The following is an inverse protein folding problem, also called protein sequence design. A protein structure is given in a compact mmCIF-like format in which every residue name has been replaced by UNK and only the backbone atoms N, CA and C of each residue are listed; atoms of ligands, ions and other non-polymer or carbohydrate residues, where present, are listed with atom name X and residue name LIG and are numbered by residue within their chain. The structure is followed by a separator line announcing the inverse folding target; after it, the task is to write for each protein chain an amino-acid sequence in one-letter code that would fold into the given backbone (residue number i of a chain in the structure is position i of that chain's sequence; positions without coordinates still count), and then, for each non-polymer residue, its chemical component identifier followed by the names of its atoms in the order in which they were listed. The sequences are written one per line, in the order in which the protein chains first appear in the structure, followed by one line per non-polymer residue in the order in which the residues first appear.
data_IF_121095530287
#
_entry.id   IF_121095530287
#
_cell.length_a   1.000
_cell.length_b   1.000
_cell.length_c   1.000
_cell.angle_alpha   90.00
_cell.angle_beta   90.00
_cell.angle_gamma   90.00
#
_symmetry.space_group_name_H-M   'P 1'
#
loop_
_entity.id
_entity.type
_entity.pdbx_description
1 polymer ?
#
# COMPACT_ATOMS: atom_id res chain seq x y z
N UNK A 1 -3.98 -9.53 -23.21
CA UNK A 1 -2.85 -9.39 -22.22
C UNK A 1 -3.28 -9.32 -20.98
N UNK A 2 -2.83 -10.56 -20.05
CA UNK A 2 -3.37 -10.89 -18.63
C UNK A 2 -2.22 -10.28 -17.66
N UNK A 3 -2.56 -9.56 -16.96
CA UNK A 3 -1.15 -9.37 -15.71
C UNK A 3 -1.79 -10.02 -14.18
N UNK A 4 -1.03 -10.91 -13.73
CA UNK A 4 -0.88 -11.07 -11.99
C UNK A 4 -0.07 -10.89 -11.18
N UNK A 5 -0.26 -9.10 -10.48
CA UNK A 5 0.47 -8.82 -9.33
C UNK A 5 0.71 -9.57 -7.97
N UNK A 6 -0.60 -10.14 -7.47
CA UNK A 6 -0.29 -10.56 -6.48
C UNK A 6 -2.06 -11.36 -5.75
N UNK A 7 -1.60 -12.45 -5.10
CA UNK A 7 -2.84 -12.42 -3.90
C UNK A 7 -2.66 -12.92 -2.78
N UNK A 8 -4.12 -12.57 -1.89
CA UNK A 8 -3.99 -12.74 -0.42
C UNK A 8 -5.08 -13.20 -0.12
N UNK A 9 -5.52 -13.30 1.01
CA UNK A 9 -6.89 -13.18 1.55
C UNK A 9 -7.17 -12.34 1.94
N UNK A 10 -8.52 -11.75 0.81
CA UNK A 10 -8.86 -11.02 0.81
C UNK A 10 -10.71 -11.32 -0.37
N UNK A 11 -11.70 -10.34 0.05
CA UNK A 11 -13.13 -10.73 -0.14
C UNK A 11 -13.66 -11.75 0.42
N UNK A 12 -12.90 -12.86 1.16
CA UNK A 12 -13.75 -13.86 1.68
C UNK A 12 -15.17 -13.84 2.48
N UNK A 13 -15.98 -14.03 1.88
CA UNK A 13 -17.62 -13.57 3.02
C UNK A 13 -18.66 -14.41 1.90
N UNK A 14 -19.53 -14.72 3.04
CA UNK A 14 -20.72 -15.31 2.33
C UNK A 14 -21.22 -14.99 1.32
N UNK A 15 -21.10 -13.29 1.00
CA UNK A 15 -21.93 -12.41 -0.35
C UNK A 15 -21.23 -12.49 -1.05
N UNK A 16 -19.76 -12.37 -1.18
CA UNK A 16 -18.74 -12.25 -2.12
C UNK A 16 -18.14 -13.86 -2.84
N UNK A 17 -16.70 -14.12 -1.98
CA UNK A 17 -16.43 -15.65 -2.18
C UNK A 17 -16.16 -16.82 -0.79
N UNK A 18 -17.20 -17.95 -0.79
CA UNK A 18 -17.17 -18.59 0.76
C UNK A 18 -15.96 -18.99 1.15
N UNK A 19 -14.76 -19.45 -0.23
CA UNK A 19 -13.65 -19.31 0.48
C UNK A 19 -12.54 -19.06 -0.33
N UNK A 20 -11.50 -18.96 0.21
CA UNK A 20 -10.20 -18.66 -0.78
C UNK A 20 -10.23 -19.32 -1.80
N UNK A 21 -9.98 -20.54 -2.09
CA UNK A 21 -10.17 -21.39 -3.40
C UNK A 21 -11.28 -20.77 -4.58
N UNK A 22 -12.24 -20.49 -4.01
CA UNK A 22 -13.23 -19.70 -4.97
C UNK A 22 -12.68 -18.64 -5.30
N UNK A 23 -12.52 -17.40 -4.44
CA UNK A 23 -11.41 -16.31 -4.60
C UNK A 23 -10.55 -16.33 -5.94
N UNK A 24 -9.51 -17.26 -5.63
CA UNK A 24 -8.19 -17.85 -6.35
C UNK A 24 -8.99 -18.47 -7.73
N UNK A 25 -9.40 -19.03 -7.79
CA UNK A 25 -10.10 -19.66 -8.97
C UNK A 25 -10.29 -18.71 -10.05
N UNK A 26 -11.46 -18.07 -9.21
CA UNK A 26 -12.24 -16.82 -10.09
C UNK A 26 -11.10 -15.57 -10.74
N UNK A 27 -9.85 -15.40 -10.17
CA UNK A 27 -8.67 -14.54 -10.43
C UNK A 27 -8.04 -15.67 -11.34
N UNK A 28 -7.49 -16.63 -11.24
CA UNK A 28 -6.98 -17.29 -12.90
C UNK A 28 -7.75 -17.32 -13.86
N UNK A 29 -8.66 -17.24 -13.58
CA UNK A 29 -9.83 -16.92 -14.76
C UNK A 29 -9.29 -15.97 -15.96
N UNK A 30 -8.86 -14.93 -15.84
CA UNK A 30 -7.89 -13.80 -16.19
C UNK A 30 -7.39 -14.21 -17.23
N UNK A 31 -6.67 -16.09 -17.53
CA UNK A 31 -5.66 -16.27 -18.26
C UNK A 31 -6.87 -16.72 -19.18
N UNK A 32 -8.16 -17.17 -18.82
CA UNK A 32 -8.50 -18.09 -20.26
C UNK A 32 -8.33 -16.95 -21.63
N UNK A 33 -8.72 -15.70 -21.52
CA UNK A 33 -8.88 -15.25 -22.86
C UNK A 33 -7.56 -14.55 -23.17
N UNK A 34 -6.50 -14.60 -22.24
CA UNK A 34 -5.07 -14.25 -22.60
C UNK A 34 -4.45 -14.42 -23.49
N UNK A 35 -3.76 -13.89 -24.49
CA UNK A 35 -2.65 -14.08 -25.54
C UNK A 35 -1.35 -14.31 -24.67
N UNK A 36 -1.23 -12.83 -23.97
CA UNK A 36 -0.04 -12.66 -23.13
C UNK A 36 -0.14 -12.82 -21.63
N UNK A 37 0.52 -13.49 -21.33
CA UNK A 37 0.72 -13.95 -19.55
C UNK A 37 1.31 -13.02 -18.96
N UNK A 38 1.60 -12.15 -17.73
CA UNK A 38 2.55 -11.44 -17.08
C UNK A 38 2.14 -12.32 -15.68
N UNK A 39 3.60 -13.37 -15.35
CA UNK A 39 3.01 -13.29 -13.94
C UNK A 39 4.32 -12.60 -12.70
N UNK A 40 3.63 -12.22 -12.67
CA UNK A 40 4.86 -11.93 -11.08
C UNK A 40 5.60 -12.95 -9.73
N UNK A 41 6.41 -13.44 -9.94
CA UNK A 41 6.90 -14.52 -8.98
C UNK A 41 7.22 -14.05 -7.24
N UNK A 42 7.05 -13.18 -6.97
CA UNK A 42 6.63 -13.06 -5.66
C UNK A 42 5.22 -13.23 -5.06
N UNK A 43 4.41 -13.62 -5.81
CA UNK A 43 3.06 -13.85 -5.37
C UNK A 43 2.60 -15.29 -4.69
N UNK A 44 1.82 -15.05 -3.54
CA UNK A 44 1.37 -16.72 -2.79
C UNK A 44 0.90 -17.43 -4.21
N UNK A 45 1.11 -18.33 -4.08
CA UNK A 45 0.29 -19.89 -4.73
C UNK A 45 0.98 -19.82 -6.24
N UNK A 46 2.34 -18.92 -6.50
CA UNK A 46 3.33 -19.09 -7.40
C UNK A 46 2.93 -20.04 -8.46
N UNK A 47 2.96 -21.42 -8.28
CA UNK A 47 3.10 -22.70 -9.23
C UNK A 47 1.76 -22.88 -9.63
N UNK A 48 0.85 -22.37 -8.86
CA UNK A 48 -0.37 -22.55 -9.66
C UNK A 48 -0.86 -21.62 -10.68
N UNK A 49 -0.48 -20.32 -10.38
CA UNK A 49 -0.57 -18.88 -11.36
C UNK A 49 0.59 -19.12 -12.53
N UNK A 50 1.49 -20.24 -12.39
CA UNK A 50 2.17 -20.36 -13.25
C UNK A 50 1.46 -21.41 -14.27
N UNK A 51 0.84 -22.21 -13.49
CA UNK A 51 0.45 -23.38 -14.23
C UNK A 51 -0.98 -22.89 -14.92
N UNK A 52 -1.80 -21.76 -14.74
CA UNK A 52 -2.69 -21.38 -14.85
C UNK A 52 -2.52 -20.41 -16.52
N UNK A 53 -1.09 -19.85 -16.32
CA UNK A 53 -1.07 -18.79 -16.80
C UNK A 53 -0.31 -19.32 -18.45
N UNK A 54 0.32 -20.81 -17.89
CA UNK A 54 0.80 -21.48 -19.14
C UNK A 54 -0.33 -21.74 -20.34
N UNK A 55 -1.75 -21.73 -20.20
CA UNK A 55 -2.57 -21.66 -21.59
C UNK A 55 -2.69 -20.00 -22.41
N UNK A 56 -1.89 -19.80 -21.96
CA UNK A 56 -0.87 -17.96 -22.89
C UNK A 56 -0.16 -18.43 -23.83
N UNK A 57 -0.01 -17.86 -25.05
CA UNK A 57 0.63 -18.53 -26.20
C UNK A 57 2.05 -17.53 -26.09
N UNK A 58 2.32 -16.89 -24.94
CA UNK A 58 3.09 -16.10 -24.55
C UNK A 58 3.07 -15.65 -22.92
N UNK A 59 4.29 -16.56 -22.04
CA UNK A 59 4.53 -16.20 -20.48
C UNK A 59 5.77 -15.34 -20.19
N UNK A 60 5.34 -14.36 -19.47
CA UNK A 60 6.24 -12.94 -19.32
C UNK A 60 6.70 -13.26 -17.26
N UNK A 61 7.85 -13.54 -17.46
CA UNK A 61 7.45 -13.83 -15.56
C UNK A 61 8.53 -12.21 -14.95
N UNK A 62 8.32 -12.21 -14.06
CA UNK A 62 8.88 -10.66 -13.26
C UNK A 62 8.98 -10.81 -11.78
N UNK A 63 9.74 -10.70 -11.64
CA UNK A 63 10.18 -10.92 -10.20
C UNK A 63 11.38 -9.95 -9.40
N UNK A 64 11.62 -9.61 -7.82
CA UNK A 64 12.51 -8.77 -7.46
C UNK A 64 13.45 -9.50 -6.68
N UNK A 65 14.69 -10.13 -7.12
CA UNK A 65 15.68 -11.03 -6.61
C UNK A 65 15.60 -12.11 -7.50
N UNK A 66 14.26 -12.19 -8.43
CA UNK A 66 14.51 -13.43 -9.36
C UNK A 66 15.17 -13.57 -10.63
N UNK A 67 16.57 -14.25 -10.48
CA UNK A 67 16.80 -13.87 -11.59
C UNK A 67 16.86 -15.12 -12.78
N UNK A 68 15.98 -15.92 -12.37
CA UNK A 68 15.48 -16.81 -13.29
C UNK A 68 14.01 -16.16 -13.90
N UNK A 69 13.42 -15.09 -13.61
CA UNK A 69 12.40 -14.30 -14.31
C UNK A 69 12.85 -14.18 -15.55
N UNK A 70 11.97 -14.02 -16.80
CA UNK A 70 11.89 -12.81 -17.78
C UNK A 70 12.51 -11.31 -17.59
N UNK A 71 12.18 -10.87 -16.93
CA UNK A 71 12.33 -9.24 -16.42
C UNK A 71 12.89 -9.11 -14.70
N UNK A 72 13.61 -8.76 -14.23
CA UNK A 72 13.60 -8.78 -12.50
C UNK A 72 14.73 -7.45 -12.07
N UNK A 73 14.18 -7.28 -10.84
CA UNK A 73 15.06 -6.03 -10.37
C UNK A 73 15.92 -6.71 -9.33
N UNK A 74 17.08 -5.79 -9.31
CA UNK A 74 17.78 -6.04 -7.95
C UNK A 74 18.43 -4.47 -7.25
N UNK A 75 19.74 -4.61 -6.12
CA UNK A 75 19.22 -3.43 -5.44
C UNK A 75 18.61 -2.72 -5.13
N UNK A 76 17.22 -2.92 -4.83
CA UNK A 76 16.08 -2.01 -4.55
C UNK A 76 16.31 -1.15 -3.25
N UNK A 77 16.39 0.16 -3.52
CA UNK A 77 17.06 1.28 -2.70
C UNK A 77 16.22 2.32 -2.33
N UNK A 78 15.92 3.13 -1.50
CA UNK A 78 14.88 4.06 -1.16
C UNK A 78 16.20 5.49 -1.82
N UNK A 79 15.32 6.31 -2.09
CA UNK A 79 16.44 7.35 -2.78
C UNK A 79 15.46 8.62 -2.36
N UNK A 80 15.63 9.25 -1.16
CA UNK A 80 14.89 10.43 -0.69
C UNK A 80 13.09 9.40 -0.61
N UNK A 81 12.01 10.36 -1.15
CA UNK A 81 10.44 9.24 -1.31
C UNK A 81 10.56 8.76 -2.80
N UNK A 82 11.46 8.50 -3.21
CA UNK A 82 11.31 7.53 -4.91
C UNK A 82 12.07 6.11 -4.45
N UNK A 83 12.01 4.98 -5.27
CA UNK A 83 12.99 4.07 -5.06
C UNK A 83 13.76 3.90 -6.71
N UNK A 84 15.53 3.42 -6.23
CA UNK A 84 15.69 3.18 -7.48
C UNK A 84 15.98 1.54 -7.07
N UNK A 85 16.52 1.15 -8.47
CA UNK A 85 16.49 -0.33 -8.43
C UNK A 85 17.36 -0.74 -10.12
N UNK A 86 17.68 -2.19 -10.38
CA UNK A 86 18.68 -2.15 -11.09
C UNK A 86 17.62 -3.30 -12.22
N UNK A 87 17.38 -2.86 -13.41
CA UNK A 87 16.21 -3.85 -14.48
C UNK A 87 16.94 -4.86 -15.20
N UNK A 88 17.05 -6.26 -15.14
CA UNK A 88 17.37 -7.05 -15.80
C UNK A 88 16.72 -7.66 -17.02
N UNK A 89 17.08 -8.37 -17.62
CA UNK A 89 16.21 -9.15 -18.49
C UNK A 89 15.60 -8.37 -20.04
N UNK A 90 16.46 -7.32 -20.06
CA UNK A 90 15.78 -6.42 -21.42
C UNK A 90 16.36 -7.27 -22.49
N UNK A 91 17.78 -7.75 -22.97
CA UNK A 91 18.18 -8.11 -23.83
C UNK A 91 18.93 -8.98 -23.65
N UNK A 92 19.97 -9.92 -24.56
CA UNK A 92 20.91 -11.07 -24.17
C UNK A 92 22.18 -10.26 -23.63
N UNK A 93 22.44 -9.13 -24.61
CA UNK A 93 23.79 -8.07 -23.95
C UNK A 93 23.67 -7.36 -23.18
N UNK A 94 22.98 -7.42 -22.14
CA UNK A 94 22.65 -6.78 -20.90
C UNK A 94 24.22 -6.94 -19.82
N UNK A 95 24.61 -5.74 -19.82
CA UNK A 95 25.15 -5.36 -18.92
C UNK A 95 24.96 -6.35 -17.27
N UNK A 96 25.75 -6.64 -16.60
CA UNK A 96 25.64 -7.98 -15.45
C UNK A 96 25.16 -6.45 -14.33
N UNK A 97 25.27 -4.94 -14.37
CA UNK A 97 24.66 -4.38 -13.67
C UNK A 97 23.68 -4.03 -13.97
N UNK A 98 22.91 -4.82 -14.81
CA UNK A 98 21.87 -3.97 -15.44
C UNK A 98 21.02 -2.30 -16.01
N UNK A 99 20.13 -2.15 -16.05
CA UNK A 99 19.44 -0.72 -16.56
C UNK A 99 19.20 0.20 -15.29
N UNK A 100 19.56 0.74 -14.62
CA UNK A 100 19.07 1.60 -14.18
C UNK A 100 17.78 2.43 -13.85
N UNK A 101 16.70 2.20 -13.21
CA UNK A 101 15.69 2.64 -13.33
C UNK A 101 15.18 3.49 -11.54
N UNK A 102 14.57 5.13 -11.85
CA UNK A 102 14.07 5.45 -10.75
C UNK A 102 12.20 5.32 -10.74
N UNK A 103 11.88 4.84 -9.69
CA UNK A 103 10.21 4.91 -9.43
C UNK A 103 9.89 6.12 -8.78
N UNK A 104 8.88 6.91 -9.62
CA UNK A 104 8.77 8.23 -8.54
C UNK A 104 8.17 7.97 -7.54
N UNK A 105 7.35 6.54 -6.86
CA UNK A 105 6.61 6.78 -6.02
C UNK A 105 7.42 5.80 -4.67
N UNK A 106 7.35 5.86 -3.28
CA UNK A 106 7.79 4.93 -2.51
C UNK A 106 6.94 3.60 -1.94
N UNK A 107 7.53 2.91 -1.51
CA UNK A 107 7.38 1.00 -1.05
C UNK A 107 8.01 0.26 -1.83
N UNK A 108 8.78 -0.85 -1.15
CA UNK A 108 8.87 -1.26 -1.86
C UNK A 108 8.51 -2.67 -2.84
N UNK A 109 7.40 -2.59 -2.23
CA UNK A 109 6.12 -3.08 -3.46
C UNK A 109 5.71 -2.77 -4.65
N UNK A 110 6.00 -1.64 -4.72
CA UNK A 110 5.89 -0.97 -5.70
C UNK A 110 6.87 -1.41 -6.77
N UNK A 111 8.07 -2.23 -6.98
CA UNK A 111 8.73 -2.49 -7.69
C UNK A 111 8.47 -3.14 -8.19
N UNK A 112 7.65 -4.64 -7.64
CA UNK A 112 6.88 -5.30 -8.28
C UNK A 112 5.62 -4.73 -9.27
N UNK A 113 5.15 -3.99 -8.68
CA UNK A 113 4.14 -3.31 -9.77
C UNK A 113 4.34 -2.74 -11.05
N UNK A 114 6.02 -1.46 -11.17
CA UNK A 114 6.77 -1.09 -11.74
C UNK A 114 6.91 -2.00 -13.51
N UNK A 115 7.60 -3.78 -12.72
CA UNK A 115 8.07 -4.86 -13.62
C UNK A 115 6.69 -5.27 -14.04
N UNK A 116 5.95 -5.37 -13.73
CA UNK A 116 5.14 -5.80 -14.50
C UNK A 116 4.19 -4.22 -15.30
N UNK A 117 4.08 -3.35 -14.74
CA UNK A 117 4.00 -2.53 -16.13
C UNK A 117 4.90 -2.78 -17.01
N UNK A 118 6.42 -2.28 -16.85
CA UNK A 118 7.41 -2.54 -17.45
C UNK A 118 7.36 -3.40 -18.84
N UNK A 119 6.99 -5.07 -18.18
CA UNK A 119 6.81 -6.16 -18.86
C UNK A 119 5.47 -5.54 -19.94
N UNK A 120 4.20 -5.41 -19.47
CA UNK A 120 3.07 -4.48 -20.15
C UNK A 120 3.64 -4.05 -21.34
N UNK A 121 4.43 -3.16 -21.12
CA UNK A 121 4.68 -1.75 -22.24
C UNK A 121 5.44 -2.12 -22.58
N UNK A 122 6.91 -3.31 -22.33
CA UNK A 122 7.44 -3.69 -23.52
C UNK A 122 6.78 -4.52 -24.51
N UNK A 123 6.09 -5.43 -24.11
CA UNK A 123 4.97 -6.32 -24.55
C UNK A 123 4.15 -5.95 -25.95
N UNK A 124 3.92 -4.18 -25.93
CA UNK A 124 2.92 -3.40 -26.84
C UNK A 124 4.15 -2.91 -27.63
N UNK A 125 5.62 -2.77 -27.25
CA UNK A 125 6.51 -2.05 -28.47
C UNK A 125 6.83 -0.67 -27.96
N UNK A 126 6.87 -0.78 -26.02
CA UNK A 126 7.40 0.74 -25.91
C UNK A 126 8.67 0.61 -25.74
N UNK A 127 9.58 1.41 -25.80
CA UNK A 127 11.16 1.75 -25.76
C UNK A 127 11.27 2.04 -24.65
N UNK A 128 12.70 1.67 -23.57
CA UNK A 128 13.18 1.49 -22.45
C UNK A 128 12.92 3.25 -22.17
N UNK A 129 14.13 3.73 -22.52
CA UNK A 129 13.78 5.39 -22.23
C UNK A 129 12.12 6.07 -21.97
N UNK A 130 11.16 5.80 -22.83
CA UNK A 130 9.86 6.24 -22.64
C UNK A 130 9.47 5.48 -20.97
N UNK A 131 9.59 4.17 -20.98
CA UNK A 131 9.13 3.27 -20.05
C UNK A 131 10.05 4.45 -18.35
N UNK A 132 11.63 4.77 -18.49
CA UNK A 132 12.16 5.20 -17.29
C UNK A 132 11.71 6.36 -17.03
N UNK A 133 11.17 7.68 -18.33
CA UNK A 133 10.56 9.08 -18.18
C UNK A 133 8.94 8.86 -17.57
N UNK A 134 8.45 7.60 -18.10
CA UNK A 134 6.98 7.14 -17.29
C UNK A 134 7.30 7.28 -15.96
N UNK A 135 8.12 5.89 -15.21
CA UNK A 135 8.18 5.86 -14.01
C UNK A 135 9.12 7.02 -13.57
N UNK A 136 9.59 7.85 -13.86
CA UNK A 136 10.29 8.58 -12.93
C UNK A 136 9.15 9.86 -12.59
N UNK A 137 8.31 9.99 -13.24
CA UNK A 137 7.49 10.64 -12.98
C UNK A 137 6.43 10.31 -12.22
N UNK A 138 5.83 8.87 -12.04
CA UNK A 138 4.73 8.21 -11.76
C UNK A 138 4.57 8.85 -10.38
N UNK A 139 3.35 9.04 -10.03
CA UNK A 139 2.86 9.52 -8.75
C UNK A 139 1.11 9.09 -9.07
N UNK A 140 0.38 8.44 -7.83
CA UNK A 140 -0.97 8.29 -7.47
C UNK A 140 -1.19 8.73 -6.46
N UNK A 141 -2.22 9.34 -6.69
CA UNK A 141 -2.87 10.47 -5.17
C UNK A 141 -3.28 9.73 -4.21
N UNK A 142 -3.15 9.63 -3.04
CA UNK A 142 -3.53 9.12 -1.92
C UNK A 142 -2.78 7.96 -1.61
N UNK A 143 -1.71 7.65 -2.68
CA UNK A 143 -1.01 6.08 -2.31
C UNK A 143 0.71 6.14 -2.37
N UNK A 144 1.26 5.66 -1.23
CA UNK A 144 2.41 6.52 -1.00
C UNK A 144 2.62 7.62 -1.05
N UNK A 145 1.68 8.45 -0.83
CA UNK A 145 2.04 9.88 -0.60
C UNK A 145 2.32 10.21 0.24
N UNK A 146 3.65 11.50 0.43
CA UNK A 146 4.79 11.37 1.12
C UNK A 146 4.36 13.24 1.26
N UNK A 147 4.19 13.84 2.23
CA UNK A 147 4.22 14.91 2.79
C UNK A 147 5.06 15.50 4.03
N UNK A 148 6.09 16.55 3.94
CA UNK A 148 6.92 16.56 4.73
C UNK A 148 6.57 17.82 5.22
N UNK A 149 6.82 18.09 6.59
CA UNK A 149 6.71 19.16 6.92
C UNK A 149 8.12 19.85 6.95
N UNK A 150 8.33 21.38 6.86
CA UNK A 150 9.35 22.72 6.26
C UNK A 150 10.43 22.57 7.52
N UNK A 151 9.98 22.15 8.69
CA UNK A 151 10.77 21.67 9.57
C UNK A 151 11.73 20.83 9.83
N UNK A 152 11.22 19.41 8.73
CA UNK A 152 11.67 18.01 8.72
C UNK A 152 11.25 17.36 10.27
N UNK A 153 10.45 17.90 10.93
CA UNK A 153 10.47 16.74 12.62
C UNK A 153 8.96 16.26 12.09
N UNK A 154 8.10 15.98 11.05
CA UNK A 154 6.99 15.25 10.97
C UNK A 154 6.95 14.96 9.60
N UNK A 155 6.80 13.55 8.98
CA UNK A 155 6.50 13.03 7.52
C UNK A 155 5.38 12.14 7.96
N UNK A 156 4.35 12.67 7.10
CA UNK A 156 2.86 12.02 6.90
C UNK A 156 2.81 10.92 5.37
N UNK A 157 2.64 10.06 5.35
CA UNK A 157 2.33 9.24 4.40
C UNK A 157 0.61 8.56 4.47
N UNK A 158 0.03 9.22 2.92
CA UNK A 158 -1.12 9.14 2.76
C UNK A 158 -1.00 7.79 1.96
N UNK A 159 -2.00 6.67 2.41
CA UNK A 159 -1.70 5.42 1.77
C UNK A 159 -3.53 4.80 1.25
N UNK A 160 -3.79 4.13 0.71
CA UNK A 160 -5.24 3.58 0.25
C UNK A 160 -5.17 2.37 1.30
N UNK A 161 -4.06 1.52 1.83
CA UNK A 161 -3.66 0.41 2.16
C UNK A 161 -4.93 0.24 3.55
N UNK A 162 -5.96 -0.90 2.83
CA UNK A 162 -6.79 -1.21 3.89
C UNK A 162 -7.23 -2.90 4.18
N UNK A 163 -6.25 -3.50 4.24
CA UNK A 163 -5.98 -5.42 4.08
C UNK A 163 -4.98 -5.46 4.57
N UNK A 164 -4.33 -6.90 5.26
CA UNK A 164 -3.74 -7.14 5.79
C UNK A 164 -2.60 -7.33 4.71
N UNK A 165 -2.30 -7.51 3.67
CA UNK A 165 -1.12 -7.78 2.83
C UNK A 165 -0.45 -6.52 2.87
N UNK A 166 -1.56 -5.39 2.43
CA UNK A 166 -1.56 -3.46 2.15
C UNK A 166 -0.72 -3.41 3.87
N UNK A 167 -1.03 -3.52 4.61
CA UNK A 167 -0.79 -3.19 5.38
C UNK A 167 1.05 -3.62 6.09
N UNK A 168 0.96 -4.85 6.22
CA UNK A 168 2.30 -5.51 6.30
C UNK A 168 3.45 -5.15 5.38
N UNK A 169 2.81 -5.06 4.04
CA UNK A 169 3.90 -4.16 2.59
C UNK A 169 4.33 -2.47 2.90
N UNK A 170 3.18 -1.99 3.50
CA UNK A 170 3.48 -0.78 3.95
C UNK A 170 4.10 -0.19 5.09
N UNK A 171 4.13 -0.92 6.57
CA UNK A 171 4.79 -0.71 7.81
C UNK A 171 5.73 -1.49 7.60
N UNK A 172 6.44 -2.58 6.94
CA UNK A 172 7.96 -2.76 6.56
C UNK A 172 8.54 -2.02 5.49
N UNK A 173 8.11 -1.32 4.77
CA UNK A 173 8.18 -0.41 4.12
C UNK A 173 9.03 1.40 4.56
N UNK A 174 7.88 1.54 5.28
CA UNK A 174 7.90 2.69 6.29
C UNK A 174 9.17 2.80 7.58
N UNK A 175 8.77 1.36 8.46
CA UNK A 175 9.95 0.91 9.25
C UNK A 175 11.61 0.93 8.73
N UNK A 176 11.21 0.57 7.17
CA UNK A 176 12.79 0.30 6.34
C UNK A 176 13.26 1.71 6.23
N UNK A 177 12.48 2.66 5.75
CA UNK A 177 12.89 4.11 5.51
C UNK A 177 13.23 5.15 6.64
N UNK A 178 12.44 4.49 7.65
CA UNK A 178 12.66 5.54 9.07
C UNK A 178 12.64 4.46 10.19
N UNK A 179 13.83 4.06 10.71
CA UNK A 179 14.31 3.21 11.40
C UNK A 179 13.84 3.63 12.87
N UNK A 180 14.88 4.54 12.78
CA UNK A 180 14.09 5.44 14.14
C UNK A 180 13.13 6.32 14.66
N UNK A 181 12.09 6.21 13.54
CA UNK A 181 11.21 7.25 13.67
C UNK A 181 10.02 6.58 14.84
N UNK A 182 9.42 7.28 15.21
CA UNK A 182 8.27 7.31 16.05
C UNK A 182 6.80 6.80 15.16
N UNK A 183 5.92 6.18 14.99
CA UNK A 183 4.93 6.08 14.12
C UNK A 183 3.50 6.17 14.91
N UNK A 184 2.64 6.93 14.42
CA UNK A 184 1.32 7.16 14.40
C UNK A 184 0.75 6.26 13.20
N UNK A 185 -0.42 5.92 13.59
CA UNK A 185 -1.07 5.08 12.38
C UNK A 185 -2.40 5.45 12.85
N UNK A 186 -2.77 6.19 12.17
CA UNK A 186 -4.52 6.23 11.90
C UNK A 186 -5.56 5.59 10.72
N UNK A 187 -6.15 4.99 11.03
CA UNK A 187 -7.07 4.22 10.41
C UNK A 187 -8.40 3.34 10.84
N UNK A 188 -9.09 3.21 10.26
CA UNK A 188 -10.38 2.36 10.22
C UNK A 188 -10.96 1.17 9.59
N UNK A 189 -12.14 0.41 9.82
CA UNK A 189 -12.59 -0.79 8.89
C UNK A 189 -13.68 -0.47 8.56
N UNK A 190 -13.74 -0.58 7.00
CA UNK A 190 -15.24 -0.67 6.19
C UNK A 190 -16.53 -1.64 6.85
N UNK A 191 -17.91 -1.07 7.23
CA UNK A 191 -18.73 -1.57 7.34
C UNK A 191 -18.99 -2.91 6.71
N UNK A 192 -19.62 -3.90 7.06
CA UNK A 192 -20.92 -4.49 6.07
C UNK A 192 -19.60 -5.28 5.17
N UNK A 193 -18.55 -5.98 5.38
CA UNK A 193 -17.88 -6.28 4.75
C UNK A 193 -16.58 -6.60 5.39
N UNK A 194 -15.59 -7.87 4.98
CA UNK A 194 -14.34 -8.07 5.43
C UNK A 194 -14.03 -7.85 6.29
N UNK A 195 -14.96 -8.47 7.42
CA UNK A 195 -14.96 -8.15 8.88
C UNK A 195 -13.78 -8.73 9.53
N UNK A 196 -12.81 -9.73 9.43
CA UNK A 196 -11.08 -10.18 9.41
C UNK A 196 -10.35 -9.22 9.32
N UNK A 197 -10.54 -7.77 8.71
CA UNK A 197 -9.46 -6.37 8.61
C UNK A 197 -9.68 -6.40 10.46
N UNK A 198 -10.96 -6.13 11.27
CA UNK A 198 -11.00 -5.36 12.35
C UNK A 198 -9.82 -6.54 13.16
N UNK A 199 -9.26 -7.55 13.41
CA UNK A 199 -8.88 -8.39 13.89
C UNK A 199 -7.28 -8.19 13.47
N UNK A 200 -7.24 -8.63 11.81
CA UNK A 200 -5.68 -8.44 10.95
C UNK A 200 -5.16 -7.13 10.94
N UNK A 201 -5.69 -5.73 10.91
CA UNK A 201 -4.99 -4.59 10.32
C UNK A 201 -4.36 -4.34 12.24
N UNK A 202 -4.87 -3.85 13.20
CA UNK A 202 -4.21 -3.55 14.53
C UNK A 202 -2.77 -4.61 14.72
N UNK A 203 -3.22 -5.86 14.58
CA UNK A 203 -2.14 -6.95 14.93
C UNK A 203 -0.97 -6.35 13.82
N UNK A 204 -1.22 -6.19 12.60
CA UNK A 204 0.01 -5.67 11.56
C UNK A 204 0.42 -4.99 12.12
N UNK A 205 -0.37 -3.96 12.68
CA UNK A 205 0.14 -1.98 12.49
C UNK A 205 0.96 -2.30 13.68
N UNK A 206 0.39 -2.90 14.59
CA UNK A 206 1.41 -2.65 16.00
C UNK A 206 2.52 -2.87 16.32
N UNK A 207 3.10 -4.11 16.10
CA UNK A 207 4.85 -3.74 15.99
C UNK A 207 5.70 -2.47 15.30
N UNK A 208 5.26 -1.78 14.72
CA UNK A 208 5.66 -0.88 14.12
C UNK A 208 4.98 0.18 14.63
N UNK A 209 4.08 0.77 15.40
CA UNK A 209 3.55 2.13 15.42
C UNK A 209 3.76 1.94 17.07
N UNK A 210 3.60 3.33 17.25
CA UNK A 210 4.00 3.99 19.02
C UNK A 210 2.60 4.52 19.67
N UNK A 211 2.02 4.72 18.85
CA UNK A 211 0.45 4.97 18.76
C UNK A 211 -1.07 4.95 17.51
N UNK A 212 -1.50 4.07 17.73
CA UNK A 212 -2.66 3.70 16.87
C UNK A 212 -3.86 4.56 17.38
N UNK A 213 -4.66 5.25 16.13
CA UNK A 213 -5.76 6.10 16.34
C UNK A 213 -6.73 4.94 15.39
N UNK A 214 -8.17 4.85 16.14
CA UNK A 214 -9.08 4.32 15.17
C UNK A 214 -10.15 5.49 14.57
N UNK A 215 -10.65 5.10 13.72
CA UNK A 215 -11.41 6.46 13.28
C UNK A 215 -12.89 5.80 11.97
N UNK A 216 -13.29 6.49 11.95
CA UNK A 216 -14.36 6.26 11.15
C UNK A 216 -14.03 5.93 9.26
N UNK A 217 -14.13 4.98 8.73
CA UNK A 217 -13.48 4.52 7.46
C UNK A 217 -15.13 3.24 6.75
N UNK A 218 -15.51 4.81 5.88
CA UNK A 218 -17.25 3.56 5.18
C UNK A 218 -17.98 2.55 5.98
N UNK A 219 -18.18 3.42 7.09
CA UNK A 219 -19.49 2.51 8.02
C UNK A 219 -20.31 1.58 7.34
N UNK A 220 -21.03 2.25 6.13
CA UNK A 220 -21.81 2.10 5.68
C UNK A 220 -23.22 1.87 6.45
N UNK A 221 -23.82 0.92 7.20
CA UNK A 221 -25.23 0.73 7.95
C UNK A 221 -24.62 0.17 9.61
N UNK A 222 -23.40 0.01 9.57
CA UNK A 222 -22.77 -0.89 10.78
C UNK A 222 -22.69 0.94 11.96
N UNK A 223 -22.86 0.71 13.39
CA UNK A 223 -22.02 1.93 14.17
C UNK A 223 -20.79 2.24 14.33
N UNK A 224 -20.62 2.82 13.67
CA UNK A 224 -18.63 3.30 13.56
C UNK A 224 -18.10 2.77 14.84
N UNK A 225 -18.64 3.39 16.00
CA UNK A 225 -17.97 3.29 17.51
C UNK A 225 -17.99 1.25 17.38
N UNK A 226 -18.87 0.69 17.46
CA UNK A 226 -18.49 -0.96 17.26
C UNK A 226 -17.62 -1.06 16.61
N UNK A 227 -17.40 -0.62 15.28
CA UNK A 227 -16.31 -1.23 14.62
C UNK A 227 -14.62 -0.83 14.43
N UNK A 228 -14.33 0.76 15.34
CA UNK A 228 -13.70 0.82 16.55
C UNK A 228 -13.31 0.44 17.49
N UNK A 229 -14.52 -0.17 18.09
CA UNK A 229 -14.29 -1.08 19.38
C UNK A 229 -13.59 -2.44 19.01
N UNK A 230 -14.15 -2.65 18.35
CA UNK A 230 -13.31 -4.28 17.51
C UNK A 230 -11.97 -4.25 16.90
N UNK A 231 -11.53 -3.05 16.26
CA UNK A 231 -10.34 -2.94 16.01
C UNK A 231 -9.38 -2.70 17.31
N UNK A 232 -10.05 -2.10 17.88
CA UNK A 232 -8.80 -1.53 19.73
C UNK A 232 -9.39 -2.97 20.80
N UNK A 233 -10.12 -3.70 20.31
CA UNK A 233 -9.75 -4.75 20.80
C UNK A 233 -9.02 -6.10 20.50
N UNK A 234 -8.67 -6.09 19.19
CA UNK A 234 -7.90 -6.76 18.78
C UNK A 234 -6.21 -6.15 18.54
N UNK A 235 -6.05 -4.82 19.36
CA UNK A 235 -4.84 -4.40 19.21
C UNK A 235 -3.99 -5.29 20.56
N UNK A 236 -2.62 -5.71 20.64
CA UNK A 236 -1.87 -6.04 21.71
C UNK A 236 -1.60 -5.18 22.87
N UNK A 237 -1.92 -5.67 24.21
CA UNK A 237 -1.33 -5.21 25.56
C UNK A 237 -0.79 -4.24 25.45
N UNK A 238 0.32 -3.86 24.75
CA UNK A 238 1.32 -2.82 25.23
C UNK A 238 1.25 -1.60 24.40
N UNK A 239 0.12 -1.85 23.34
CA UNK A 239 0.32 -0.52 21.97
C UNK A 239 -0.91 0.42 22.68
N UNK A 240 0.01 2.12 22.79
CA UNK A 240 -0.96 2.68 22.89
C UNK A 240 -2.17 2.29 21.66
N UNK A 241 -3.55 2.97 22.12
CA UNK A 241 -4.51 2.86 20.82
C UNK A 241 -5.74 4.15 21.74
N UNK A 242 -5.93 5.02 20.57
CA UNK A 242 -7.17 5.35 21.16
C UNK A 242 -8.75 5.38 19.82
N UNK A 243 -9.68 6.31 20.16
CA UNK A 243 -10.64 6.15 19.40
C UNK A 243 -11.29 7.37 19.40
N UNK A 244 -11.12 8.05 18.12
CA UNK A 244 -11.88 9.88 17.66
C UNK A 244 -12.76 9.27 16.33
N UNK A 245 -14.07 8.86 16.20
CA UNK A 245 -14.95 9.07 15.00
C UNK A 245 -14.85 10.14 14.10
N UNK A 246 -14.60 11.40 14.48
CA UNK A 246 -15.05 12.08 13.65
C UNK A 246 -13.32 12.20 13.05
N UNK A 247 -13.32 11.87 11.57
CA UNK A 247 -12.54 11.52 10.46
C UNK A 247 -11.08 13.13 10.84
N UNK A 248 -11.55 14.21 10.67
CA UNK A 248 -11.06 15.19 10.77
C UNK A 248 -9.95 15.22 12.22
N UNK A 249 -11.06 15.28 12.86
CA UNK A 249 -10.25 15.45 14.02
C UNK A 249 -9.45 14.41 14.67
N UNK A 250 -9.93 13.16 14.17
CA UNK A 250 -8.62 11.69 14.65
C UNK A 250 -7.56 12.41 13.67
N UNK A 251 -7.57 12.73 12.35
CA UNK A 251 -6.19 13.37 11.69
C UNK A 251 -5.49 14.86 12.89
N UNK A 252 -6.42 15.67 13.12
CA UNK A 252 -5.84 16.76 14.03
C UNK A 252 -4.68 15.76 15.25
N UNK A 253 -5.40 14.79 15.76
CA UNK A 253 -4.92 14.56 17.01
C UNK A 253 -3.75 14.10 16.39
N UNK A 254 -3.52 13.00 15.88
CA UNK A 254 -2.81 12.58 15.13
C UNK A 254 -1.43 13.55 14.73
N UNK A 255 -1.21 14.54 14.29
CA UNK A 255 -0.83 15.94 14.01
C UNK A 255 -0.23 16.29 15.13
N UNK A 256 -1.13 16.54 15.83
CA UNK A 256 -1.09 17.42 17.81
C UNK A 256 0.15 15.99 17.93
N UNK A 257 -0.21 14.59 18.28
CA UNK A 257 0.54 13.88 19.06
C UNK A 257 2.08 14.09 18.34
N UNK A 258 1.95 14.11 17.04
CA UNK A 258 3.58 14.05 16.53
C UNK A 258 4.65 15.03 16.62
N UNK A 259 3.63 16.42 17.34
CA UNK A 259 4.32 17.21 17.52
C UNK A 259 4.75 17.45 18.65
N UNK A 260 3.73 17.08 19.99
CA UNK A 260 3.99 17.47 21.40
C UNK A 260 4.29 15.96 21.96
N UNK A 261 4.00 14.56 21.38
CA UNK A 261 3.79 13.37 22.46
C UNK A 261 5.00 12.55 22.08
N UNK A 262 5.18 12.39 20.60
CA UNK A 262 6.28 11.63 19.92
C UNK A 262 7.27 12.25 19.38
N UNK A 263 7.83 12.91 20.14
CA UNK A 263 9.47 13.92 19.62
C UNK A 263 10.35 12.69 19.51
N UNK A 264 10.91 12.88 18.43
CA UNK A 264 12.53 12.40 18.53
C UNK A 264 12.93 13.01 17.83
N UNK A 265 14.44 13.72 18.31
CA UNK A 265 15.59 15.03 18.25
C UNK A 265 16.27 14.48 16.94
N UNK A 266 16.32 12.88 16.57
CA UNK A 266 17.16 12.97 15.44
C UNK A 266 16.31 12.37 14.51
N UNK A 267 15.27 12.15 14.25
CA UNK A 267 14.32 11.77 13.45
C UNK A 267 12.78 12.38 13.46
N UNK A 268 12.40 12.22 12.03
CA UNK A 268 11.30 12.78 11.71
C UNK A 268 10.34 11.77 12.82
N UNK A 269 9.09 12.04 12.99
CA UNK A 269 7.74 11.31 13.49
C UNK A 269 7.12 10.98 12.40
N UNK A 270 6.44 9.99 11.99
CA UNK A 270 5.77 9.52 10.84
C UNK A 270 4.16 9.47 11.15
N UNK A 271 3.73 9.90 10.72
CA UNK A 271 1.76 10.13 10.94
C UNK A 271 1.67 9.25 9.33
N UNK A 272 1.06 8.39 9.58
CA UNK A 272 0.85 7.25 8.72
C UNK A 272 -1.16 7.49 8.60
N UNK A 273 -1.51 7.84 7.55
CA UNK A 273 -2.94 8.53 6.80
C UNK A 273 -3.08 6.96 6.21
N UNK A 274 -4.25 6.28 6.80
CA UNK A 274 -4.52 4.97 6.12
C UNK A 274 -6.08 4.52 5.59
N UNK A 275 -5.50 3.87 4.52
CA UNK A 275 -7.49 3.66 3.63
C UNK A 275 -8.42 4.73 3.18
N UNK A 276 -8.55 5.75 3.37
CA UNK A 276 -8.96 6.56 2.46
C UNK A 276 -8.19 7.70 1.26
N UNK A 277 -6.81 7.49 1.86
CA UNK A 277 -6.33 7.98 1.24
C UNK A 277 -6.22 9.89 0.10
N UNK A 278 -6.95 9.49 -0.82
CA UNK A 278 -7.59 11.20 -1.50
C UNK A 278 -9.00 10.95 -1.90
N UNK A 279 -9.73 10.20 -1.11
CA UNK A 279 -11.04 10.00 -1.42
C UNK A 279 -11.99 10.86 -0.84
N UNK A 280 -12.55 11.79 -1.43
CA UNK A 280 -13.42 12.80 -0.72
C UNK A 280 -15.34 12.31 -0.43
N UNK A 281 -15.11 11.71 -0.24
CA UNK A 281 -16.41 10.60 0.08
C UNK A 281 -15.98 9.57 1.10
N UNK A 282 -17.38 9.48 2.25
CA UNK A 282 -17.39 8.60 2.85
C UNK A 282 -19.17 7.73 3.07
N UNK A 283 -18.65 6.70 2.75
CA UNK A 283 -20.41 5.61 3.01
C UNK A 283 -20.78 5.48 4.29
N UNK A 284 -22.10 6.26 4.28
CA UNK A 284 -22.30 6.44 5.35
C UNK A 284 -24.12 6.01 5.09
N UNK A 285 -24.91 4.58 6.04
CA UNK A 285 -25.91 4.37 5.54
C UNK A 285 -25.77 3.78 4.00
N UNK A 286 -27.00 4.38 3.50
CA UNK A 286 -26.86 3.73 1.93
C UNK A 286 -26.03 5.58 1.20
N UNK A 287 -26.06 6.30 1.54
CA UNK A 287 -25.50 7.72 1.20
C UNK A 287 -23.51 7.77 0.66
N UNK A 288 -23.05 8.74 0.26
CA UNK A 288 -21.97 8.88 -0.02
C UNK A 288 -21.96 10.26 0.44
N UNK A 289 -21.69 10.44 1.19
CA UNK A 289 -21.26 11.77 2.25
C UNK A 289 -19.92 12.60 1.87
N UNK A 290 -19.90 13.78 1.28
CA UNK A 290 -18.47 14.79 1.39
C UNK A 290 -17.35 14.54 2.66
N UNK A 291 -16.19 14.66 2.78
CA UNK A 291 -15.45 14.66 3.75
C UNK A 291 -14.23 15.34 2.87
N UNK A 292 -13.42 15.91 3.59
CA UNK A 292 -12.32 15.96 3.18
C UNK A 292 -11.29 15.09 2.90
N UNK A 293 -10.48 15.23 1.99
CA UNK A 293 -9.38 13.94 1.76
C UNK A 293 -8.67 13.92 2.98
N UNK A 294 -7.97 12.77 3.15
CA UNK A 294 -6.29 12.98 3.85
C UNK A 294 -5.68 13.32 3.40
N UNK A 295 -5.17 13.57 2.19
CA UNK A 295 -3.85 14.31 1.23
C UNK A 295 -4.05 15.89 1.75
N UNK A 296 -5.54 16.06 1.62
CA UNK A 296 -5.89 17.58 1.96
C UNK A 296 -5.58 17.76 2.73
N UNK A 297 -5.79 17.08 4.25
CA UNK A 297 -6.16 17.30 5.14
C UNK A 297 -4.67 17.35 5.88
N UNK A 298 -3.63 16.46 4.99
CA UNK A 298 -2.52 16.40 5.07
C UNK A 298 -1.35 17.52 5.02
N UNK A 299 -1.93 18.00 4.23
CA UNK A 299 -1.08 19.36 3.44
C UNK A 299 -1.61 20.49 4.15
N UNK A 300 -2.90 20.80 4.90
CA UNK A 300 -3.21 21.71 5.72
C UNK A 300 -2.63 22.06 6.98
N UNK A 301 -2.15 20.47 7.43
CA UNK A 301 -2.01 20.02 8.65
C UNK A 301 -0.50 20.39 9.03
N UNK A 302 0.39 19.74 8.00
CA UNK A 302 1.71 19.21 8.48
C UNK A 302 2.54 20.42 8.86
N UNK A 303 1.88 21.63 8.31
CA UNK A 303 3.27 22.72 9.18
C UNK A 303 2.56 23.50 10.00
N UNK A 304 1.50 23.48 10.68
CA UNK A 304 0.77 23.47 11.81
C UNK A 304 1.57 22.97 13.37
N UNK A 305 2.00 24.42 13.70
CA UNK A 305 3.06 23.97 15.50
C UNK A 305 2.33 24.27 15.81
N UNK A 306 1.06 24.44 16.52
CA UNK A 306 0.37 24.56 17.51
C UNK A 306 -1.24 23.95 17.40
N UNK A 307 -1.88 23.25 18.29
CA UNK A 307 -2.89 22.42 18.09
C UNK A 307 -3.70 22.99 19.46
N UNK A 308 -4.64 23.69 19.07
CA UNK A 308 -5.91 24.11 20.31
C UNK A 308 -6.46 22.53 21.09
#
# INVERSE_FOLDING_TARGET
MACFLNIGRDHISPIEHPTFEDYFESKLRIFDQAKTAVVNLGTEEVDRVLEAASTAERLVTVGVEHPEASLWASDVRMVGFSIEFNLHGLCADESEAGEKILLGIAGDFNVENALVAIAAAREIGIGIDAIKVGLSKFRVPGRMEVVESKDGRVVCVVDYAHNQLSFRSLFSSVKRAFPASPVIALFGAAGGKAQERREQLPREAAPYSDLMIFTNEDPAREDPMKVCRELAENVPDDTPNKIILDREAAVHAAFKAAREEYINPDAPTIVLLLAKGDEELMHVGDEFVPIESDLSLAHRLIDVTQFD
#
